data_IF_167667276631
#
_entry.id   IF_167667276631
#
_cell.length_a   1.000
_cell.length_b   1.000
_cell.length_c   1.000
_cell.angle_alpha   90.00
_cell.angle_beta   90.00
_cell.angle_gamma   90.00
#
_symmetry.space_group_name_H-M   'P 1'
#
loop_
_entity.id
_entity.type
_entity.pdbx_description
1 polymer ?
#
# COMPACT_ATOMS: atom_id res chain seq x y z
N UNK A 1 -8.53 13.80 -20.81
CA UNK A 1 -9.80 13.55 -21.43
C UNK A 1 -9.57 13.72 -23.26
N UNK A 2 -9.72 12.53 -24.11
CA UNK A 2 -9.64 12.50 -25.51
C UNK A 2 -11.25 13.04 -26.04
N UNK A 3 -10.98 13.90 -27.14
CA UNK A 3 -12.24 14.53 -27.57
C UNK A 3 -13.13 13.38 -28.15
N UNK A 4 -13.94 13.36 -27.49
CA UNK A 4 -14.75 12.18 -27.61
C UNK A 4 -16.19 11.62 -26.47
N UNK A 5 -15.02 11.26 -25.36
CA UNK A 5 -15.66 10.82 -24.32
C UNK A 5 -16.64 11.41 -23.23
N UNK A 6 -17.65 11.05 -23.40
CA UNK A 6 -18.92 11.60 -22.93
C UNK A 6 -19.05 11.41 -21.07
N UNK A 7 -19.10 12.61 -20.54
CA UNK A 7 -19.01 12.97 -19.03
C UNK A 7 -20.36 12.58 -18.66
N UNK A 8 -20.21 12.22 -17.12
CA UNK A 8 -21.28 11.65 -16.65
C UNK A 8 -22.89 13.00 -16.59
N UNK A 9 -22.32 14.27 -17.17
CA UNK A 9 -23.13 15.41 -16.92
C UNK A 9 -23.45 14.72 -18.58
N UNK A 10 -22.32 14.67 -19.26
CA UNK A 10 -23.37 14.55 -20.77
C UNK A 10 -24.05 13.40 -20.69
N UNK A 11 -24.36 12.46 -20.26
CA UNK A 11 -25.73 11.20 -19.81
C UNK A 11 -26.52 12.04 -19.36
N UNK A 12 -26.66 12.58 -18.36
CA UNK A 12 -27.92 13.07 -17.89
C UNK A 12 -28.26 14.07 -18.61
N UNK A 13 -27.85 14.90 -19.25
CA UNK A 13 -27.85 16.09 -20.06
C UNK A 13 -28.87 15.24 -21.16
N UNK A 14 -28.20 14.17 -22.09
CA UNK A 14 -28.27 13.40 -23.30
C UNK A 14 -29.64 12.16 -23.10
N UNK A 15 -29.46 11.46 -21.76
CA UNK A 15 -30.35 10.39 -21.41
C UNK A 15 -31.64 10.89 -20.85
N UNK A 16 -32.86 9.73 -21.15
CA UNK A 16 -34.11 9.86 -19.92
C UNK A 16 -34.01 8.69 -19.20
N UNK A 17 -34.35 8.95 -17.74
CA UNK A 17 -34.65 7.62 -16.71
C UNK A 17 -35.26 6.86 -17.55
N UNK A 18 -36.33 7.38 -18.06
CA UNK A 18 -37.42 6.31 -18.83
C UNK A 18 -36.64 5.58 -19.90
N UNK A 19 -35.87 5.73 -20.71
CA UNK A 19 -35.21 4.83 -21.63
C UNK A 19 -34.09 3.85 -20.54
N UNK A 20 -33.41 4.42 -19.93
CA UNK A 20 -32.59 3.00 -18.30
C UNK A 20 -33.69 2.33 -18.05
N UNK A 21 -35.05 2.87 -17.77
CA UNK A 21 -36.39 2.11 -17.20
C UNK A 21 -36.98 0.86 -18.01
N UNK A 22 -36.85 1.31 -19.09
CA UNK A 22 -37.21 0.34 -20.42
C UNK A 22 -35.68 -0.85 -20.34
N UNK A 23 -34.81 -0.33 -21.09
CA UNK A 23 -33.76 -0.93 -21.57
C UNK A 23 -33.66 -2.04 -19.57
N UNK A 24 -33.94 -1.96 -18.54
CA UNK A 24 -33.96 -2.61 -17.33
C UNK A 24 -35.03 -3.34 -17.40
N UNK A 25 -35.96 -3.73 -17.97
CA UNK A 25 -36.95 -4.35 -18.49
C UNK A 25 -38.07 -3.59 -17.92
N UNK A 26 -38.57 -2.82 -17.83
CA UNK A 26 -39.62 -2.11 -17.58
C UNK A 26 -40.21 -1.96 -18.10
N UNK A 27 -42.23 -1.57 -18.10
CA UNK A 27 -42.50 -1.54 -18.97
C UNK A 27 -43.73 -0.26 -18.52
N UNK A 28 -44.22 0.75 -19.29
CA UNK A 28 -44.75 2.02 -18.50
C UNK A 28 -46.39 1.17 -18.79
N UNK A 29 -46.75 1.50 -17.65
CA UNK A 29 -47.87 1.09 -16.81
C UNK A 29 -48.95 1.77 -17.42
N UNK A 30 -49.78 1.55 -18.48
CA UNK A 30 -50.75 2.26 -19.14
C UNK A 30 -51.89 2.56 -18.24
N UNK A 31 -52.28 2.10 -17.20
CA UNK A 31 -53.65 1.94 -16.41
C UNK A 31 -53.60 2.85 -15.22
N UNK A 32 -51.80 3.76 -14.65
CA UNK A 32 -51.86 5.00 -14.10
C UNK A 32 -52.08 6.21 -15.25
N UNK A 33 -52.34 6.96 -14.62
CA UNK A 33 -53.37 8.53 -15.65
C UNK A 33 -51.43 9.08 -15.61
N UNK A 34 -51.78 9.65 -17.41
CA UNK A 34 -50.34 10.82 -17.45
C UNK A 34 -49.87 11.64 -16.62
N UNK A 35 -50.03 12.04 -15.67
CA UNK A 35 -49.71 12.81 -13.99
C UNK A 35 -48.62 12.47 -14.01
N UNK A 36 -48.31 11.41 -13.60
CA UNK A 36 -46.58 10.65 -13.68
C UNK A 36 -46.67 9.28 -14.25
N UNK A 37 -45.85 9.33 -15.39
CA UNK A 37 -45.64 8.05 -15.66
C UNK A 37 -45.07 6.90 -15.07
N UNK A 38 -45.71 5.88 -15.14
CA UNK A 38 -45.54 4.67 -13.98
C UNK A 38 -44.97 3.88 -14.82
N UNK A 39 -43.72 2.77 -14.61
CA UNK A 39 -42.50 1.74 -14.65
C UNK A 39 -42.92 0.32 -13.89
N UNK A 40 -43.06 -0.65 -14.38
CA UNK A 40 -43.68 -1.87 -14.15
C UNK A 40 -42.89 -2.86 -14.62
N UNK A 41 -42.27 -4.18 -13.58
CA UNK A 41 -41.63 -5.13 -14.27
C UNK A 41 -42.83 -6.38 -14.81
N UNK A 42 -42.43 -7.35 -15.20
CA UNK A 42 -43.06 -8.70 -15.59
C UNK A 42 -42.32 -9.69 -14.96
N UNK A 43 -43.37 -10.74 -14.73
CA UNK A 43 -42.46 -12.14 -14.57
C UNK A 43 -42.55 -12.70 -16.11
N UNK A 44 -42.42 -14.07 -16.02
CA UNK A 44 -41.88 -14.71 -17.05
C UNK A 44 -42.91 -15.28 -17.94
N UNK A 45 -44.22 -15.12 -17.32
CA UNK A 45 -45.60 -15.98 -17.41
C UNK A 45 -46.60 -14.35 -18.26
N UNK A 46 -45.32 -12.97 -18.41
CA UNK A 46 -46.39 -11.83 -18.62
C UNK A 46 -47.18 -11.26 -17.38
N UNK A 47 -47.26 -11.31 -16.54
CA UNK A 47 -47.64 -10.90 -15.43
C UNK A 47 -47.02 -10.16 -14.43
N UNK A 48 -47.87 -9.03 -13.59
CA UNK A 48 -47.14 -7.87 -13.35
C UNK A 48 -46.65 -8.32 -12.01
N UNK A 49 -44.94 -7.92 -11.74
CA UNK A 49 -44.82 -8.17 -10.33
C UNK A 49 -45.25 -7.29 -9.48
N UNK A 50 -45.89 -7.86 -7.77
CA UNK A 50 -46.32 -7.15 -7.42
C UNK A 50 -44.82 -6.11 -6.44
N UNK A 51 -44.92 -4.83 -6.19
CA UNK A 51 -43.71 -4.35 -5.70
C UNK A 51 -43.06 -3.36 -6.34
N UNK A 52 -43.08 -3.99 -7.60
CA UNK A 52 -41.44 -3.66 -8.67
C UNK A 52 -41.91 -2.42 -9.30
N UNK A 53 -42.49 -1.33 -9.01
CA UNK A 53 -43.03 -0.15 -9.95
C UNK A 53 -42.21 1.27 -9.44
N UNK A 54 -41.51 1.37 -10.26
CA UNK A 54 -41.01 3.20 -10.48
C UNK A 54 -41.68 4.11 -10.82
N UNK A 55 -41.59 5.46 -10.35
CA UNK A 55 -42.75 6.31 -11.02
C UNK A 55 -41.67 7.72 -11.51
N UNK A 56 -41.78 7.84 -12.42
CA UNK A 56 -40.79 9.10 -13.06
C UNK A 56 -41.29 10.52 -12.61
N UNK A 57 -40.35 11.14 -12.74
CA UNK A 57 -41.10 12.59 -12.24
C UNK A 57 -41.36 13.34 -13.12
N UNK A 58 -41.93 14.55 -13.27
CA UNK A 58 -42.18 15.30 -14.11
C UNK A 58 -41.44 15.63 -15.15
N UNK A 59 -40.44 16.16 -14.71
CA UNK A 59 -39.17 16.40 -15.78
C UNK A 59 -38.80 15.16 -16.56
N UNK A 60 -38.81 13.93 -15.71
CA UNK A 60 -38.47 12.71 -16.98
C UNK A 60 -36.68 11.85 -16.49
N UNK A 61 -36.24 13.17 -15.43
CA UNK A 61 -34.81 12.66 -15.48
C UNK A 61 -34.72 12.16 -13.48
N UNK A 62 -35.39 12.09 -13.35
CA UNK A 62 -35.13 10.75 -12.01
C UNK A 62 -36.73 10.01 -12.01
N UNK A 63 -36.50 9.00 -11.04
CA UNK A 63 -37.38 7.76 -11.29
C UNK A 63 -37.48 7.04 -9.05
N UNK A 64 -38.62 7.44 -8.22
CA UNK A 64 -38.44 7.03 -7.32
C UNK A 64 -39.62 5.83 -7.11
N UNK A 65 -39.46 4.63 -5.77
CA UNK A 65 -40.68 3.64 -5.81
C UNK A 65 -41.36 4.70 -4.64
N UNK A 66 -42.64 4.64 -4.86
CA UNK A 66 -43.06 5.08 -3.32
C UNK A 66 -43.29 4.68 -1.93
N UNK A 67 -42.93 3.58 -2.29
CA UNK A 67 -42.84 2.55 -0.50
C UNK A 67 -41.25 3.23 0.46
N UNK A 68 -39.98 3.53 -0.59
CA UNK A 68 -38.91 3.68 -0.53
C UNK A 68 -38.29 5.39 -0.55
N UNK A 69 -39.53 6.15 -0.76
CA UNK A 69 -38.60 7.94 -0.83
C UNK A 69 -37.80 8.19 -1.67
N UNK A 70 -36.39 7.24 -2.05
CA UNK A 70 -35.25 6.92 -2.36
C UNK A 70 -35.89 7.82 -4.39
N UNK A 71 -34.91 8.57 -4.36
CA UNK A 71 -34.61 9.22 -6.07
C UNK A 71 -33.73 8.63 -6.50
N UNK A 72 -33.77 8.24 -7.95
CA UNK A 72 -33.08 7.72 -8.62
C UNK A 72 -32.81 8.38 -9.85
N UNK A 73 -31.32 8.86 -10.35
CA UNK A 73 -31.10 9.53 -11.69
C UNK A 73 -30.32 8.06 -12.25
N UNK A 74 -30.45 8.92 -13.61
CA UNK A 74 -29.42 7.44 -14.66
C UNK A 74 -28.22 6.64 -13.92
N UNK A 75 -27.71 7.63 -13.56
CA UNK A 75 -26.36 6.97 -12.88
C UNK A 75 -26.69 6.59 -11.54
N UNK A 76 -27.53 6.99 -10.78
CA UNK A 76 -27.69 6.30 -9.31
C UNK A 76 -28.58 5.02 -9.53
N UNK A 77 -29.38 4.89 -10.53
CA UNK A 77 -30.47 3.69 -10.78
C UNK A 77 -29.48 2.52 -11.17
N UNK A 78 -28.62 2.84 -12.22
CA UNK A 78 -27.81 1.68 -13.15
C UNK A 78 -26.72 1.20 -11.44
N UNK A 79 -26.38 2.06 -11.16
CA UNK A 79 -25.38 1.95 -9.89
C UNK A 79 -26.01 1.07 -8.41
N UNK A 80 -27.70 1.35 -8.61
CA UNK A 80 -28.07 0.85 -7.37
C UNK A 80 -28.40 -1.12 -8.09
N UNK A 81 -29.07 -0.49 -9.17
CA UNK A 81 -29.62 -1.56 -9.76
C UNK A 81 -28.69 -2.57 -10.61
N UNK A 82 -27.06 -3.09 -10.47
CA UNK A 82 -26.44 -3.63 -11.68
C UNK A 82 -26.99 -4.92 -12.73
N UNK A 83 -27.72 -5.63 -11.81
CA UNK A 83 -28.35 -6.83 -12.08
C UNK A 83 -29.26 -6.72 -13.52
N UNK A 84 -29.71 -5.60 -13.40
CA UNK A 84 -30.75 -4.94 -14.81
C UNK A 84 -30.37 -5.18 -15.94
N UNK A 85 -29.24 -5.11 -16.36
CA UNK A 85 -28.10 -4.60 -17.19
C UNK A 85 -27.61 -5.80 -17.91
N UNK A 86 -27.36 -6.15 -19.28
CA UNK A 86 -26.68 -7.33 -19.98
C UNK A 86 -24.88 -7.16 -19.96
N UNK A 87 -24.95 -5.90 -19.47
CA UNK A 87 -23.15 -5.64 -19.44
C UNK A 87 -22.59 -5.80 -18.43
N UNK A 88 -23.33 -5.71 -17.26
CA UNK A 88 -22.80 -6.35 -15.93
C UNK A 88 -22.44 -7.74 -15.77
N UNK A 89 -21.23 -7.43 -15.32
CA UNK A 89 -20.50 -8.57 -14.63
C UNK A 89 -19.71 -8.76 -13.18
N UNK A 90 -20.36 -9.60 -12.56
CA UNK A 90 -19.42 -9.51 -11.08
C UNK A 90 -17.84 -9.45 -11.00
N UNK A 91 -17.85 -7.83 -10.17
CA UNK A 91 -16.63 -7.20 -9.92
C UNK A 91 -16.18 -6.18 -10.82
N UNK A 92 -17.14 -6.03 -11.69
CA UNK A 92 -17.02 -4.76 -12.88
C UNK A 92 -17.41 -3.54 -11.87
N UNK A 93 -16.68 -2.62 -12.35
CA UNK A 93 -16.86 -0.84 -11.81
C UNK A 93 -18.13 -0.40 -11.52
N UNK A 94 -18.90 -0.37 -10.57
CA UNK A 94 -20.21 0.33 -11.01
C UNK A 94 -20.18 1.32 -12.31
N UNK A 95 -19.22 2.26 -11.93
CA UNK A 95 -18.91 3.63 -13.10
C UNK A 95 -18.55 2.97 -14.51
N UNK A 96 -17.73 1.95 -14.66
CA UNK A 96 -17.69 1.43 -15.98
C UNK A 96 -19.18 0.77 -16.63
N UNK A 97 -19.93 0.10 -15.25
CA UNK A 97 -21.52 -0.61 -16.16
C UNK A 97 -22.29 0.95 -16.28
N UNK A 98 -21.99 1.96 -15.42
CA UNK A 98 -22.98 3.73 -16.08
C UNK A 98 -22.36 3.59 -17.54
N UNK A 99 -20.89 3.71 -17.77
CA UNK A 99 -20.55 4.09 -19.37
C UNK A 99 -20.92 3.48 -20.42
N UNK A 100 -20.86 1.97 -20.30
CA UNK A 100 -21.76 0.81 -21.26
C UNK A 100 -22.93 0.96 -21.14
N UNK A 101 -23.72 1.13 -20.44
CA UNK A 101 -24.94 1.02 -20.57
C UNK A 101 -25.22 2.55 -21.34
N UNK A 102 -25.05 3.92 -20.71
CA UNK A 102 -25.22 4.99 -21.11
C UNK A 102 -24.87 5.63 -22.16
N UNK A 103 -23.72 4.87 -23.06
CA UNK A 103 -23.11 5.04 -24.42
C UNK A 103 -23.92 4.11 -25.33
N UNK A 104 -24.17 2.74 -25.05
CA UNK A 104 -25.56 1.54 -25.60
C UNK A 104 -26.19 2.51 -26.02
N UNK A 105 -27.33 3.07 -24.96
CA UNK A 105 -28.29 3.61 -25.16
C UNK A 105 -28.35 5.03 -26.07
N UNK A 106 -27.06 5.52 -26.11
CA UNK A 106 -26.86 6.49 -26.96
C UNK A 106 -26.56 6.13 -28.42
N UNK A 107 -26.61 4.83 -28.90
CA UNK A 107 -26.29 4.52 -30.05
C UNK A 107 -24.79 4.81 -30.45
N UNK A 108 -23.71 4.90 -29.27
CA UNK A 108 -22.17 5.52 -29.48
C UNK A 108 -21.52 4.21 -29.49
N UNK A 109 -21.00 3.48 -30.32
CA UNK A 109 -20.80 2.28 -30.03
C UNK A 109 -19.09 2.48 -29.63
N UNK A 110 -19.33 1.89 -28.88
CA UNK A 110 -18.06 0.95 -27.53
C UNK A 110 -17.40 -0.64 -28.09
N UNK A 111 -16.43 -0.66 -28.75
CA UNK A 111 -16.11 -2.15 -28.86
C UNK A 111 -15.81 -2.59 -27.63
N UNK A 112 -16.05 -4.01 -27.87
CA UNK A 112 -16.24 -4.82 -26.73
C UNK A 112 -14.84 -5.20 -26.68
N UNK A 113 -14.02 -4.40 -25.77
CA UNK A 113 -12.46 -5.02 -25.45
C UNK A 113 -12.88 -6.01 -24.02
N UNK A 114 -12.73 -7.66 -25.12
CA UNK A 114 -12.07 -8.37 -23.91
C UNK A 114 -11.19 -8.25 -23.63
N UNK A 115 -11.13 -8.55 -22.15
CA UNK A 115 -9.93 -8.06 -21.10
C UNK A 115 -8.47 -8.57 -22.09
N UNK A 116 -7.87 -8.11 -23.00
CA UNK A 116 -6.58 -7.83 -22.56
C UNK A 116 -6.17 -6.41 -21.77
N UNK A 117 -5.30 -6.93 -20.63
CA UNK A 117 -5.32 -5.30 -20.04
C UNK A 117 -3.73 -5.40 -21.30
N UNK A 118 -4.13 -4.78 -21.96
CA UNK A 118 -3.34 -3.44 -22.45
C UNK A 118 -4.11 -2.04 -22.48
N UNK A 119 -3.94 -1.15 -21.13
CA UNK A 119 -4.08 0.32 -21.19
C UNK A 119 -3.59 0.91 -22.84
N UNK A 120 -4.57 1.35 -23.71
CA UNK A 120 -4.29 1.69 -24.89
C UNK A 120 -2.92 2.51 -24.47
N UNK A 121 -1.62 2.29 -25.10
CA UNK A 121 -0.62 2.75 -25.30
C UNK A 121 -0.93 4.22 -25.66
N UNK A 122 -0.80 4.67 -24.50
CA UNK A 122 -0.27 6.58 -24.15
C UNK A 122 0.82 6.19 -24.71
N UNK A 123 1.31 6.59 -26.00
CA UNK A 123 2.88 7.10 -25.66
C UNK A 123 3.06 7.88 -24.77
N UNK A 124 3.27 7.39 -23.57
CA UNK A 124 4.62 7.24 -22.80
C UNK A 124 5.70 7.68 -23.44
N UNK A 125 5.89 9.28 -23.10
CA UNK A 125 7.42 9.63 -23.59
C UNK A 125 7.82 9.16 -22.88
N UNK A 126 8.90 8.35 -22.66
CA UNK A 126 9.79 8.08 -21.88
C UNK A 126 10.35 9.16 -20.82
N UNK A 127 10.71 8.76 -19.29
CA UNK A 127 11.30 9.75 -18.65
C UNK A 127 12.43 10.06 -19.52
N UNK A 128 13.13 11.69 -19.50
CA UNK A 128 13.54 12.42 -19.94
C UNK A 128 14.04 13.52 -19.25
N UNK A 129 15.24 13.23 -18.00
CA UNK A 129 15.83 14.28 -17.20
C UNK A 129 16.21 15.84 -17.79
N UNK A 130 16.28 15.93 -19.14
CA UNK A 130 16.78 17.35 -20.07
C UNK A 130 15.19 17.72 -19.74
N UNK A 131 13.90 17.35 -19.42
CA UNK A 131 13.05 17.73 -19.60
C UNK A 131 12.86 18.82 -17.80
N UNK A 132 13.64 18.50 -16.98
CA UNK A 132 13.85 19.32 -15.87
C UNK A 132 14.86 19.97 -15.79
N UNK A 133 14.87 21.18 -14.89
CA UNK A 133 16.09 21.95 -14.33
C UNK A 133 16.02 21.42 -12.94
N UNK A 134 17.38 20.99 -12.88
CA UNK A 134 17.73 20.55 -11.39
C UNK A 134 18.49 21.31 -10.24
N UNK A 135 18.22 21.56 -9.56
CA UNK A 135 18.98 22.78 -8.33
C UNK A 135 18.84 21.47 -6.88
N UNK A 136 20.23 21.32 -7.01
CA UNK A 136 20.84 20.38 -6.15
C UNK A 136 20.99 20.88 -4.52
N UNK A 137 20.56 19.76 -3.65
CA UNK A 137 21.22 20.47 -2.27
C UNK A 137 22.61 20.73 -1.90
N UNK A 138 22.78 21.80 -1.33
CA UNK A 138 24.26 22.25 -1.00
C UNK A 138 24.71 21.90 0.72
N UNK A 139 24.80 21.13 1.46
CA UNK A 139 25.79 21.41 2.54
C UNK A 139 25.76 22.13 3.17
N UNK A 140 26.82 23.00 2.37
CA UNK A 140 27.98 24.18 2.98
C UNK A 140 27.03 25.89 2.03
N UNK A 141 25.90 25.58 1.92
CA UNK A 141 25.14 26.73 1.17
C UNK A 141 23.79 26.98 1.99
N UNK A 142 23.75 28.11 2.89
CA UNK A 142 22.54 28.25 3.46
C UNK A 142 20.75 28.58 2.78
N UNK A 143 21.43 29.03 1.64
CA UNK A 143 20.60 29.91 0.33
C UNK A 143 19.97 28.53 0.22
N UNK A 144 21.06 27.74 -0.58
CA UNK A 144 20.62 26.14 -1.06
C UNK A 144 19.45 25.71 0.25
N UNK A 145 19.96 25.44 1.26
CA UNK A 145 19.45 24.80 1.97
C UNK A 145 17.87 25.29 2.41
N UNK A 146 17.47 27.22 2.31
CA UNK A 146 16.32 27.76 2.69
C UNK A 146 15.31 27.26 1.53
N UNK A 147 15.74 26.77 -0.28
CA UNK A 147 14.61 26.26 -0.81
C UNK A 147 14.37 24.91 -0.37
N UNK A 148 14.72 24.19 -0.04
CA UNK A 148 14.36 22.53 0.34
C UNK A 148 13.15 22.75 1.41
N UNK A 149 13.89 24.07 2.33
CA UNK A 149 12.94 23.60 3.88
C UNK A 149 11.40 23.64 3.76
N UNK A 150 10.62 24.04 2.78
CA UNK A 150 9.16 23.79 2.57
C UNK A 150 8.65 22.48 2.43
N UNK A 151 10.05 21.68 1.73
CA UNK A 151 9.56 20.05 1.53
C UNK A 151 9.97 19.34 2.83
N UNK A 152 10.58 19.70 3.69
CA UNK A 152 11.01 18.79 4.98
C UNK A 152 10.48 19.17 6.07
N UNK A 153 9.61 20.36 6.58
CA UNK A 153 9.76 20.95 7.88
C UNK A 153 8.04 20.19 7.62
N UNK A 154 7.10 20.00 7.25
CA UNK A 154 6.12 19.43 7.73
C UNK A 154 6.18 17.71 7.94
N UNK A 155 7.38 17.45 7.47
CA UNK A 155 7.96 15.74 7.58
C UNK A 155 8.21 15.49 8.89
N UNK A 156 8.91 16.51 9.63
CA UNK A 156 9.93 16.63 10.59
C UNK A 156 11.12 16.11 10.64
N UNK A 157 11.72 16.26 9.22
CA UNK A 157 12.79 15.66 8.70
C UNK A 157 13.92 16.80 8.93
N UNK A 158 14.75 16.89 9.54
CA UNK A 158 15.96 17.52 9.95
C UNK A 158 16.99 17.71 8.97
N UNK A 159 17.50 18.87 9.49
CA UNK A 159 18.95 19.66 8.51
C UNK A 159 20.06 18.23 8.80
N UNK A 160 20.73 17.73 9.75
CA UNK A 160 21.35 16.49 9.41
C UNK A 160 20.74 15.23 8.66
N UNK A 161 19.75 14.91 8.77
CA UNK A 161 18.82 13.33 7.68
C UNK A 161 19.34 14.48 6.65
N UNK A 162 18.86 15.98 6.23
CA UNK A 162 19.20 15.92 4.86
C UNK A 162 20.55 16.23 4.35
N UNK A 163 21.50 16.08 5.56
CA UNK A 163 22.90 16.21 4.86
C UNK A 163 23.26 14.80 4.98
N UNK A 164 22.59 14.09 5.50
CA UNK A 164 23.38 12.58 5.37
C UNK A 164 23.07 11.93 3.80
N UNK A 165 21.72 12.47 3.30
CA UNK A 165 20.84 11.98 1.76
C UNK A 165 21.04 13.13 0.66
N UNK A 166 22.23 14.12 1.00
CA UNK A 166 22.11 15.35 0.37
C UNK A 166 22.30 14.81 -1.32
N UNK A 167 22.70 13.90 -1.50
CA UNK A 167 23.77 13.12 -2.98
C UNK A 167 21.87 13.03 -3.68
N UNK A 168 21.27 12.78 -3.11
CA UNK A 168 20.09 11.74 -3.00
C UNK A 168 18.41 12.26 -3.29
N UNK A 169 18.19 13.77 -3.18
CA UNK A 169 17.08 14.57 -3.71
C UNK A 169 18.05 15.75 -4.40
N UNK A 170 17.08 15.89 -5.18
CA UNK A 170 17.26 17.78 -5.68
C UNK A 170 15.56 18.11 -5.47
N UNK A 171 15.95 19.17 -5.76
CA UNK A 171 14.44 20.30 -6.35
C UNK A 171 14.65 20.24 -8.14
N UNK A 172 13.10 19.50 -8.61
CA UNK A 172 12.98 19.80 -9.95
C UNK A 172 11.59 20.14 -10.46
N UNK A 173 12.55 21.39 -11.16
CA UNK A 173 11.32 22.25 -11.86
C UNK A 173 11.13 21.76 -13.59
N UNK A 174 9.73 21.36 -13.60
CA UNK A 174 9.17 21.23 -15.06
C UNK A 174 8.58 22.18 -15.76
N UNK A 175 8.99 22.46 -17.06
CA UNK A 175 8.14 23.83 -17.37
C UNK A 175 6.91 22.99 -18.48
N UNK A 176 5.84 23.84 -18.43
CA UNK A 176 4.49 23.49 -19.22
C UNK A 176 4.62 23.98 -20.06
N UNK A 177 4.09 23.83 -21.13
CA UNK A 177 3.91 24.38 -22.54
C UNK A 177 2.63 26.01 -22.53
N UNK A 178 1.86 25.68 -21.54
CA UNK A 178 1.57 27.08 -21.15
C UNK A 178 2.03 27.86 -20.40
N UNK A 179 3.19 27.90 -20.16
CA UNK A 179 4.31 28.89 -19.27
C UNK A 179 4.60 28.49 -17.79
N UNK A 180 3.46 27.64 -17.26
CA UNK A 180 3.71 27.47 -16.09
C UNK A 180 4.95 26.25 -15.62
N UNK A 181 5.61 26.67 -14.75
CA UNK A 181 6.60 25.81 -14.02
C UNK A 181 6.09 25.64 -12.75
N UNK A 182 6.35 24.26 -12.39
CA UNK A 182 6.46 23.36 -11.12
C UNK A 182 7.56 22.46 -10.55
N UNK A 183 7.64 22.99 -9.46
CA UNK A 183 9.17 22.71 -8.58
C UNK A 183 8.38 21.88 -7.62
N UNK A 184 9.08 20.30 -7.56
CA UNK A 184 8.76 19.29 -6.80
C UNK A 184 9.88 19.08 -6.50
N UNK A 185 9.85 18.16 -4.70
CA UNK A 185 11.02 17.59 -4.32
C UNK A 185 11.42 16.31 -4.96
N UNK A 186 12.18 15.96 -5.76
CA UNK A 186 12.64 14.89 -6.21
C UNK A 186 13.50 14.28 -5.86
N UNK A 187 13.34 12.73 -5.94
CA UNK A 187 13.99 11.62 -5.36
C UNK A 187 14.36 10.65 -6.68
N UNK A 188 15.36 10.62 -6.87
CA UNK A 188 15.64 9.91 -8.22
C UNK A 188 15.74 8.37 -8.49
N UNK A 189 14.50 8.20 -9.45
CA UNK A 189 14.56 6.57 -9.47
C UNK A 189 16.21 5.78 -10.17
N UNK A 190 16.52 4.85 -9.97
CA UNK A 190 17.88 4.31 -11.11
C UNK A 190 17.86 2.50 -10.95
N UNK A 191 18.01 2.06 -11.70
CA UNK A 191 18.37 0.62 -11.40
C UNK A 191 19.28 -0.36 -10.56
N UNK A 192 18.94 -0.86 -10.52
CA UNK A 192 20.16 -1.67 -9.31
C UNK A 192 21.48 -1.89 -9.70
N UNK A 193 21.31 -2.78 -11.36
CA UNK A 193 22.21 -3.16 -11.93
C UNK A 193 22.31 -2.10 -12.94
N UNK A 194 22.32 -0.86 -13.11
CA UNK A 194 22.36 0.12 -14.20
C UNK A 194 23.76 1.00 -13.64
N UNK A 195 24.34 2.04 -14.62
CA UNK A 195 24.73 2.94 -14.75
C UNK A 195 24.63 4.16 -13.87
N UNK A 196 24.06 4.01 -13.31
CA UNK A 196 23.51 5.41 -12.23
C UNK A 196 22.59 5.98 -13.15
N UNK A 197 21.82 6.01 -14.33
CA UNK A 197 21.15 6.74 -15.27
C UNK A 197 19.96 6.77 -14.60
N UNK A 198 19.59 8.09 -14.35
CA UNK A 198 18.35 8.46 -13.61
C UNK A 198 17.26 7.83 -14.82
N UNK A 199 16.39 6.81 -14.34
CA UNK A 199 15.35 6.52 -15.17
C UNK A 199 13.73 6.99 -14.46
N UNK A 200 13.95 7.91 -13.56
CA UNK A 200 12.13 8.72 -13.52
C UNK A 200 12.87 9.55 -11.86
N UNK A 201 11.18 10.04 -11.44
CA UNK A 201 11.50 10.52 -10.52
C UNK A 201 10.40 10.19 -9.54
N UNK A 202 10.37 9.81 -8.02
CA UNK A 202 9.55 10.11 -7.10
C UNK A 202 9.64 11.30 -6.46
N UNK A 203 7.92 12.22 -7.07
CA UNK A 203 8.03 13.70 -6.31
C UNK A 203 7.05 13.90 -5.16
N UNK A 204 7.33 15.04 -4.21
CA UNK A 204 6.97 15.65 -3.47
C UNK A 204 6.41 17.29 -3.64
N UNK A 205 5.27 17.36 -3.93
CA UNK A 205 5.30 19.06 -3.76
C UNK A 205 5.21 19.91 -2.47
N UNK A 206 4.56 20.60 -2.14
CA UNK A 206 4.91 21.48 -1.16
C UNK A 206 3.49 21.45 -0.32
N UNK A 207 3.65 21.38 1.11
CA UNK A 207 2.28 21.63 1.54
C UNK A 207 1.46 22.46 1.05
N UNK A 208 0.29 22.08 0.55
CA UNK A 208 -0.77 23.56 0.92
C UNK A 208 -0.97 24.47 2.14
N UNK A 209 -1.20 25.35 1.82
CA UNK A 209 -1.79 26.36 3.26
C UNK A 209 -3.17 25.70 3.87
N UNK A 210 -4.32 25.57 2.44
CA UNK A 210 -5.13 25.19 2.79
C UNK A 210 -5.33 23.66 3.49
N UNK A 211 -4.32 23.04 4.07
CA UNK A 211 -4.26 21.93 4.67
C UNK A 211 -4.69 20.41 4.13
N UNK A 212 -5.04 20.97 2.92
CA UNK A 212 -5.27 19.31 1.31
C UNK A 212 -4.32 19.22 0.84
N UNK A 213 -3.26 18.63 1.60
CA UNK A 213 -2.05 17.69 1.76
C UNK A 213 -1.50 18.25 0.73
N UNK A 214 -0.12 17.12 0.46
CA UNK A 214 0.71 17.88 -1.03
C UNK A 214 1.23 16.93 -2.10
N UNK A 215 1.54 17.36 -3.04
CA UNK A 215 1.06 16.59 -4.03
C UNK A 215 2.32 15.37 -3.91
N UNK A 216 1.37 14.28 -4.41
CA UNK A 216 2.43 13.05 -4.12
C UNK A 216 2.66 12.08 -5.60
N UNK A 217 3.42 11.67 -6.13
CA UNK A 217 3.58 11.06 -7.58
C UNK A 217 5.03 10.21 -7.87
N UNK A 218 4.52 10.21 -9.61
CA UNK A 218 6.23 9.53 -10.13
C UNK A 218 6.19 10.72 -11.09
N UNK A 219 7.22 11.26 -11.66
CA UNK A 219 7.33 12.08 -12.54
C UNK A 219 6.81 11.16 -14.03
N UNK A 220 6.26 12.00 -15.19
CA UNK A 220 6.01 11.20 -16.47
C UNK A 220 6.75 10.56 -17.06
N UNK A 221 6.18 9.44 -17.38
CA UNK A 221 7.72 8.65 -18.03
C UNK A 221 8.86 7.55 -17.04
N UNK A 222 8.44 7.67 -15.54
CA UNK A 222 9.10 7.18 -15.03
C UNK A 222 8.59 5.45 -15.11
N UNK A 223 10.14 4.84 -14.73
CA UNK A 223 9.94 3.43 -15.04
C UNK A 223 9.34 2.99 -13.52
N UNK A 224 8.63 2.73 -13.71
CA UNK A 224 7.98 2.20 -11.67
C UNK A 224 7.90 0.79 -12.20
N UNK A 225 8.01 -0.29 -13.15
CA UNK A 225 8.21 -1.10 -12.88
C UNK A 225 9.34 -1.90 -12.00
N UNK A 226 10.69 -0.93 -12.70
CA UNK A 226 11.95 -1.60 -12.00
C UNK A 226 12.72 -0.11 -11.36
N UNK A 227 12.32 1.15 -11.74
CA UNK A 227 13.57 1.91 -10.93
C UNK A 227 13.26 1.90 -9.49
N UNK A 228 14.17 2.72 -8.53
CA UNK A 228 13.93 2.24 -7.95
C UNK A 228 15.04 3.74 -6.84
N UNK A 229 14.16 4.48 -6.22
CA UNK A 229 15.18 5.46 -5.01
C UNK A 229 16.21 4.52 -4.80
N UNK A 230 17.55 4.75 -4.21
CA UNK A 230 18.46 3.98 -3.96
C UNK A 230 19.09 5.02 -3.26
N UNK A 231 19.42 5.19 -1.89
CA UNK A 231 20.29 6.14 -1.33
C UNK A 231 21.10 5.47 -0.49
N UNK A 232 22.29 5.91 -0.18
CA UNK A 232 22.99 5.11 0.55
C UNK A 232 24.38 6.47 1.23
N UNK A 233 24.15 7.02 2.27
CA UNK A 233 24.79 8.37 3.48
C UNK A 233 26.02 8.27 3.34
N UNK A 234 26.76 6.92 3.29
CA UNK A 234 28.11 6.82 3.27
C UNK A 234 28.34 6.16 2.00
N UNK A 235 27.68 6.24 0.74
CA UNK A 235 27.78 5.82 -0.58
C UNK A 235 28.10 4.70 -0.96
N UNK A 236 27.75 3.38 0.11
CA UNK A 236 28.09 2.35 -0.04
C UNK A 236 27.93 1.33 -0.69
N UNK A 237 28.32 0.96 -2.01
CA UNK A 237 28.10 0.48 -3.25
C UNK A 237 27.40 -0.96 -3.31
N UNK A 238 26.11 -0.91 -4.05
CA UNK A 238 25.22 -2.59 -3.32
C UNK A 238 25.95 -3.27 -3.69
N UNK A 239 27.44 -3.80 -3.83
CA UNK A 239 27.96 -5.42 -3.97
C UNK A 239 28.20 -5.29 -2.54
N UNK A 240 28.61 -4.19 -1.95
CA UNK A 240 29.48 -4.35 -0.38
C UNK A 240 28.14 -4.21 0.40
N UNK A 241 26.92 -3.90 0.20
CA UNK A 241 25.86 -3.36 1.20
C UNK A 241 25.68 -5.10 2.08
N UNK A 242 25.61 -4.42 3.45
CA UNK A 242 25.12 -5.82 3.95
C UNK A 242 23.99 -5.44 4.74
N UNK A 243 23.05 -4.52 4.52
CA UNK A 243 21.53 -4.49 4.75
C UNK A 243 21.09 -3.07 4.12
N UNK A 244 20.03 -3.78 3.90
CA UNK A 244 19.19 -3.26 2.80
C UNK A 244 17.80 -2.72 3.40
N UNK A 245 17.33 -1.32 3.34
CA UNK A 245 15.96 -0.84 3.79
C UNK A 245 14.93 -0.79 3.36
N UNK A 246 13.66 -1.27 3.59
CA UNK A 246 12.51 -1.32 2.13
C UNK A 246 11.44 -0.35 2.87
N UNK A 247 11.17 0.77 2.24
CA UNK A 247 10.34 1.50 2.19
C UNK A 247 9.13 2.01 0.86
N UNK A 248 8.09 1.98 1.22
CA UNK A 248 6.96 2.05 0.19
C UNK A 248 7.19 3.93 -0.46
N UNK A 249 7.68 4.99 0.56
CA UNK A 249 8.61 6.28 0.62
C UNK A 249 9.90 7.09 0.87
N UNK A 250 10.61 7.57 0.02
CA UNK A 250 11.71 8.19 0.00
C UNK A 250 11.99 9.19 1.84
N UNK A 251 10.55 9.39 2.14
CA UNK A 251 10.25 10.21 3.27
C UNK A 251 10.66 9.40 4.48
N UNK A 252 9.76 8.19 4.04
CA UNK A 252 9.86 7.07 5.14
C UNK A 252 11.54 6.65 5.55
N UNK A 253 11.78 6.06 4.61
CA UNK A 253 13.41 6.03 4.49
C UNK A 253 14.09 6.98 5.56
N UNK A 254 14.10 8.16 5.20
CA UNK A 254 14.90 9.51 6.03
C UNK A 254 14.55 9.80 7.51
N UNK A 255 13.59 9.10 7.39
CA UNK A 255 12.78 9.24 8.97
C UNK A 255 13.37 8.05 10.06
N UNK A 256 13.09 6.60 9.30
CA UNK A 256 13.90 5.66 9.65
C UNK A 256 15.27 6.14 9.87
N UNK A 257 15.98 6.37 9.47
CA UNK A 257 17.27 6.70 9.27
C UNK A 257 17.49 8.26 11.03
N UNK A 258 16.67 8.65 10.71
CA UNK A 258 16.30 10.15 11.99
C UNK A 258 16.07 9.85 12.84
N UNK A 259 15.25 8.53 13.10
CA UNK A 259 14.35 7.87 14.50
C UNK A 259 15.82 7.28 15.26
N UNK A 260 16.78 6.35 14.06
CA UNK A 260 17.57 4.90 14.25
C UNK A 260 19.56 5.25 14.30
N UNK A 261 19.58 6.50 13.91
CA UNK A 261 21.15 6.67 13.16
C UNK A 261 21.91 7.35 14.52
N UNK A 262 21.39 7.90 15.68
CA UNK A 262 21.85 7.97 17.18
C UNK A 262 22.31 6.38 17.93
N UNK A 263 21.79 5.58 17.57
CA UNK A 263 21.62 4.15 18.70
C UNK A 263 22.29 3.29 17.73
N UNK A 264 22.19 3.45 16.43
CA UNK A 264 22.86 2.50 15.30
C UNK A 264 23.84 3.74 14.45
N UNK A 265 25.18 3.22 14.74
CA UNK A 265 26.17 3.77 14.07
C UNK A 265 26.49 3.37 12.46
N UNK A 266 26.02 2.00 12.41
CA UNK A 266 26.12 1.24 11.39
C UNK A 266 25.40 1.71 10.00
N UNK A 267 24.38 2.35 10.77
CA UNK A 267 22.82 2.53 9.73
C UNK A 267 23.27 3.90 8.01
N UNK A 268 24.47 4.52 8.34
CA UNK A 268 25.21 5.71 7.83
C UNK A 268 25.95 4.73 6.76
N UNK A 269 26.41 3.40 6.60
CA UNK A 269 26.64 2.26 5.54
C UNK A 269 25.32 1.58 5.39
N UNK A 270 24.29 1.62 5.60
CA UNK A 270 23.16 0.63 4.81
C UNK A 270 22.66 1.51 3.58
N UNK A 271 21.78 0.75 2.80
CA UNK A 271 21.58 0.96 1.54
C UNK A 271 19.69 1.47 2.04
N UNK A 272 19.27 2.55 1.60
CA UNK A 272 18.13 2.80 1.58
C UNK A 272 17.17 3.02 0.48
N UNK A 273 16.14 2.52 0.29
CA UNK A 273 15.39 1.64 -0.91
C UNK A 273 13.91 2.39 -0.45
N UNK A 274 13.36 3.33 -1.83
CA UNK A 274 12.01 3.04 -1.71
C UNK A 274 11.61 2.75 -3.23
N UNK A 275 10.14 2.06 -3.17
CA UNK A 275 9.87 1.64 -4.23
C UNK A 275 8.71 3.08 -5.10
N UNK A 276 8.74 4.08 -4.54
CA UNK A 276 7.60 5.14 -4.80
C UNK A 276 6.20 4.85 -4.91
N UNK A 277 5.72 4.17 -4.07
CA UNK A 277 4.65 3.57 -3.93
C UNK A 277 4.77 2.25 -3.81
N UNK A 278 3.36 1.17 -4.64
CA UNK A 278 3.43 0.35 -4.48
C UNK A 278 4.34 -0.54 -5.48
N UNK A 279 5.16 -1.61 -4.79
CA UNK A 279 6.46 -2.06 -4.98
C UNK A 279 5.70 -3.22 -6.74
N UNK A 280 6.44 -3.21 -7.80
CA UNK A 280 6.58 -4.42 -8.37
C UNK A 280 7.39 -5.55 -7.84
N UNK A 281 6.63 -6.80 -8.57
CA UNK A 281 7.98 -7.89 -8.53
C UNK A 281 9.56 -7.78 -9.00
N UNK A 282 9.31 -6.68 -9.79
CA UNK A 282 10.69 -6.61 -10.80
C UNK A 282 11.57 -5.49 -9.93
N UNK A 283 11.20 -5.03 -9.21
CA UNK A 283 12.15 -3.76 -8.53
C UNK A 283 12.18 -4.84 -7.18
N UNK A 284 11.72 -6.14 -6.52
CA UNK A 284 12.58 -6.64 -5.73
C UNK A 284 13.33 -7.72 -6.37
N UNK A 285 13.28 -8.26 -7.63
CA UNK A 285 13.91 -9.12 -8.63
C UNK A 285 15.43 -8.29 -8.45
N UNK A 286 15.32 -7.37 -9.53
CA UNK A 286 16.57 -6.60 -9.58
C UNK A 286 17.30 -6.43 -8.47
N UNK A 287 16.70 -5.74 -7.46
CA UNK A 287 17.47 -5.57 -5.66
C UNK A 287 18.15 -6.84 -5.67
N UNK A 288 17.04 -7.53 -5.33
CA UNK A 288 17.71 -9.08 -4.52
C UNK A 288 18.97 -9.76 -5.63
N UNK A 289 18.94 -9.81 -7.17
CA UNK A 289 19.86 -10.27 -7.64
C UNK A 289 21.35 -9.39 -7.62
N UNK A 290 21.25 -8.21 -7.20
CA UNK A 290 21.97 -6.87 -7.19
C UNK A 290 23.00 -7.26 -5.78
N UNK A 291 22.35 -7.87 -4.69
CA UNK A 291 22.31 -7.65 -3.18
C UNK A 291 22.55 -9.30 -3.00
N UNK A 292 22.90 -10.16 -3.42
CA UNK A 292 22.44 -11.71 -2.73
C UNK A 292 22.76 -12.20 -1.48
N UNK A 293 23.37 -11.38 -1.01
CA UNK A 293 24.37 -11.42 0.43
C UNK A 293 24.12 -10.29 1.33
N UNK A 294 23.07 -9.68 1.03
CA UNK A 294 22.93 -8.61 1.82
C UNK A 294 21.35 -9.00 2.91
N UNK A 295 21.63 -8.48 3.92
CA UNK A 295 20.00 -8.47 5.31
C UNK A 295 19.08 -7.77 4.26
N UNK A 296 17.88 -7.89 4.40
CA UNK A 296 16.68 -7.12 3.62
C UNK A 296 15.73 -6.57 4.74
N UNK A 297 15.74 -5.29 5.35
CA UNK A 297 15.18 -5.05 6.02
C UNK A 297 13.45 -4.08 5.78
N UNK A 298 12.51 -4.94 6.03
CA UNK A 298 10.96 -4.50 5.62
C UNK A 298 10.33 -3.96 6.16
N UNK A 299 10.68 -2.76 5.85
CA UNK A 299 9.72 -1.34 6.02
C UNK A 299 8.57 -0.33 5.50
N UNK A 300 8.05 -1.49 5.13
CA UNK A 300 6.91 -0.85 4.58
C UNK A 300 6.00 -0.44 5.31
N UNK A 301 4.73 0.10 5.12
CA UNK A 301 3.78 0.93 6.23
C UNK A 301 3.14 -0.68 6.74
N UNK A 302 2.59 0.17 7.98
CA UNK A 302 2.06 -0.90 9.06
C UNK A 302 0.13 -0.85 8.62
N UNK A 303 -0.04 -0.87 7.33
CA UNK A 303 -1.19 -1.64 6.66
C UNK A 303 -1.49 -2.56 5.90
N UNK A 304 -2.40 -3.28 5.83
CA UNK A 304 -2.71 -3.85 4.92
C UNK A 304 -1.97 -4.11 3.35
N UNK A 305 -1.41 -2.98 3.11
CA UNK A 305 -1.12 -3.22 1.48
C UNK A 305 0.31 -3.41 1.89
N UNK A 306 1.06 -2.62 2.54
CA UNK A 306 2.62 -3.18 3.28
C UNK A 306 2.34 -4.09 3.46
N UNK A 307 1.95 -5.03 4.49
CA UNK A 307 1.81 -6.25 5.12
C UNK A 307 2.24 -6.91 3.74
N UNK A 308 1.34 -6.90 2.60
CA UNK A 308 1.28 -8.31 1.39
C UNK A 308 2.54 -7.67 0.85
N UNK A 309 2.94 -6.18 0.68
CA UNK A 309 4.36 -5.79 0.32
C UNK A 309 5.58 -6.83 0.76
N UNK A 310 5.61 -7.14 2.21
CA UNK A 310 6.54 -8.03 2.48
C UNK A 310 6.36 -9.14 2.32
N UNK A 311 4.70 -9.80 2.22
CA UNK A 311 4.82 -11.16 1.67
C UNK A 311 4.96 -11.32 0.38
N UNK A 312 4.72 -10.27 -0.21
CA UNK A 312 5.14 -11.02 -1.80
C UNK A 312 7.36 -10.88 -1.85
N UNK A 313 7.45 -9.94 -1.31
CA UNK A 313 8.74 -9.67 -1.09
C UNK A 313 9.60 -10.81 -0.76
N UNK A 314 9.11 -11.85 0.66
CA UNK A 314 9.64 -12.95 0.75
C UNK A 314 9.58 -14.54 -0.29
N UNK A 315 8.05 -14.59 -0.88
CA UNK A 315 7.91 -14.75 -1.99
C UNK A 315 8.83 -14.90 -3.55
N UNK A 316 9.07 -13.69 -3.71
CA UNK A 316 9.94 -13.06 -4.50
C UNK A 316 11.51 -13.55 -4.17
N UNK A 317 12.22 -13.49 -2.85
CA UNK A 317 13.41 -13.76 -2.74
C UNK A 317 13.87 -15.41 -2.39
N UNK A 318 12.92 -16.25 -2.18
CA UNK A 318 12.64 -17.26 -2.51
C UNK A 318 12.46 -18.24 -3.87
N UNK A 319 12.17 -17.23 -4.81
CA UNK A 319 12.23 -17.39 -6.35
C UNK A 319 10.78 -18.18 -6.32
N UNK A 320 9.91 -17.47 -5.63
CA UNK A 320 8.59 -18.46 -6.26
C UNK A 320 7.70 -17.69 -7.20
N UNK A 321 7.48 -18.43 -8.05
CA UNK A 321 6.19 -17.41 -9.06
C UNK A 321 4.95 -17.64 -8.87
N UNK A 322 4.39 -16.36 -8.26
CA UNK A 322 3.33 -16.30 -7.85
C UNK A 322 2.03 -15.12 -7.81
N UNK A 323 0.80 -15.54 -7.86
CA UNK A 323 0.14 -13.89 -8.11
C UNK A 323 -0.38 -14.46 -6.60
N UNK A 324 -0.94 -13.03 -6.08
CA UNK A 324 -1.49 -12.51 -5.02
C UNK A 324 -2.67 -11.23 -4.84
N UNK A 325 -3.70 -12.04 -4.29
CA UNK A 325 -4.40 -11.15 -4.83
C UNK A 325 -5.76 -11.03 -3.10
N UNK A 326 -6.40 -9.72 -2.63
CA UNK A 326 -7.14 -9.81 -1.55
C UNK A 326 -8.46 -9.97 -2.14
N UNK A 327 -9.33 -10.92 -0.92
CA UNK A 327 -10.72 -10.94 -0.90
C UNK A 327 -11.50 -10.29 -0.67
N UNK A 328 -13.03 -10.27 -0.84
CA UNK A 328 -13.95 -9.35 -0.15
C UNK A 328 -13.71 -9.25 1.60
N UNK A 329 -13.34 -10.56 2.01
CA UNK A 329 -13.31 -11.21 2.75
C UNK A 329 -12.09 -10.39 3.56
N UNK A 330 -11.44 -9.98 3.48
CA UNK A 330 -9.56 -9.67 4.00
C UNK A 330 -8.78 -10.69 4.16
N UNK A 331 -8.69 -11.70 3.43
CA UNK A 331 -8.16 -13.10 3.29
C UNK A 331 -7.08 -12.68 2.18
N UNK A 332 -5.74 -13.53 2.00
CA UNK A 332 -5.06 -12.95 1.14
C UNK A 332 -5.04 -14.51 0.36
N UNK A 333 -5.61 -14.47 -1.04
CA UNK A 333 -5.26 -15.58 -1.85
C UNK A 333 -3.66 -15.48 -2.44
N UNK A 334 -2.88 -16.86 -2.17
CA UNK A 334 -1.87 -16.56 -2.89
C UNK A 334 -1.44 -18.01 -3.75
N UNK A 335 -1.52 -17.80 -5.23
CA UNK A 335 -1.33 -19.00 -5.74
C UNK A 335 -0.05 -18.95 -5.85
N UNK A 336 1.18 -20.07 -5.72
CA UNK A 336 2.42 -20.54 -6.25
C UNK A 336 2.40 -21.39 -7.45
N UNK A 337 2.57 -21.12 -8.32
CA UNK A 337 3.21 -21.89 -9.22
C UNK A 337 4.18 -22.48 -9.74
N UNK A 338 4.37 -24.02 -9.85
CA UNK A 338 5.43 -24.82 -9.78
C UNK A 338 4.64 -26.32 -10.57
N UNK A 339 5.33 -27.09 -10.36
CA UNK A 339 5.04 -29.05 -10.69
C UNK A 339 3.43 -29.01 -10.39
N UNK A 340 3.45 -28.74 -9.32
CA UNK A 340 1.93 -29.02 -8.69
C UNK A 340 1.70 -27.68 -8.11
N UNK A 341 0.50 -26.91 -8.73
CA UNK A 341 -0.43 -25.50 -8.57
C UNK A 341 -0.41 -25.90 -6.41
N UNK A 342 -0.05 -24.79 -5.70
CA UNK A 342 -0.35 -24.64 -4.56
C UNK A 342 -1.43 -23.55 -4.52
N UNK A 343 -2.06 -23.42 -3.77
CA UNK A 343 -3.24 -22.70 -3.33
C UNK A 343 -3.51 -22.30 -2.03
N UNK A 344 -3.58 -21.29 -1.46
CA UNK A 344 -3.64 -20.55 -0.04
C UNK A 344 -4.47 -19.97 -0.01
N UNK A 345 -5.32 -19.74 1.23
CA UNK A 345 -6.10 -18.56 1.86
C UNK A 345 -6.03 -18.04 3.00
N UNK A 346 -5.02 -17.33 3.24
CA UNK A 346 -4.78 -16.79 4.59
C UNK A 346 -5.30 -16.02 5.17
N UNK A 347 -5.59 -16.12 6.74
CA UNK A 347 -6.35 -14.88 7.52
C UNK A 347 -5.02 -13.82 7.50
N UNK A 348 -5.02 -12.28 7.16
CA UNK A 348 -3.72 -11.82 7.69
C UNK A 348 -4.37 -11.46 9.11
N UNK A 349 -5.51 -11.78 9.89
CA UNK A 349 -5.66 -11.12 11.22
C UNK A 349 -5.43 -12.01 12.34
N UNK A 350 -4.76 -12.01 13.00
CA UNK A 350 -3.81 -11.73 13.34
C UNK A 350 -2.44 -11.37 13.33
N UNK A 351 -1.89 -10.61 12.41
CA UNK A 351 -1.17 -10.76 11.46
C UNK A 351 0.19 -11.00 12.15
N UNK A 352 0.69 -12.01 11.49
CA UNK A 352 2.21 -12.76 11.42
C UNK A 352 3.16 -12.88 10.18
N UNK A 353 4.07 -12.23 10.31
CA UNK A 353 4.66 -12.37 9.17
C UNK A 353 5.62 -13.78 8.53
N UNK A 354 6.10 -14.12 10.05
CA UNK A 354 6.87 -15.38 10.40
C UNK A 354 6.41 -16.74 10.19
N UNK A 355 5.07 -16.70 10.63
CA UNK A 355 4.27 -17.65 10.57
C UNK A 355 3.24 -17.86 9.23
N UNK A 356 2.94 -17.04 8.31
CA UNK A 356 2.48 -16.63 7.27
C UNK A 356 3.37 -17.11 6.36
N UNK A 357 4.90 -16.61 6.14
CA UNK A 357 6.19 -17.03 5.29
C UNK A 357 6.46 -18.86 5.46
N UNK A 358 6.56 -18.77 6.91
CA UNK A 358 6.78 -20.59 6.98
C UNK A 358 5.26 -21.37 6.64
N UNK A 359 4.06 -20.91 6.62
CA UNK A 359 3.00 -21.89 5.90
C UNK A 359 3.30 -21.75 4.35
N UNK A 360 3.61 -20.44 4.02
CA UNK A 360 3.70 -20.23 2.22
C UNK A 360 4.78 -21.06 1.66
N UNK A 361 6.33 -20.58 2.36
CA UNK A 361 7.42 -21.63 1.72
C UNK A 361 7.90 -23.11 2.35
N UNK A 362 7.29 -23.67 3.25
CA UNK A 362 7.47 -24.45 3.50
C UNK A 362 6.52 -25.68 4.44
N UNK A 363 5.39 -26.17 2.98
CA UNK A 363 3.80 -26.34 3.59
C UNK A 363 4.42 -28.03 3.33
N UNK A 364 5.77 -28.62 3.23
CA UNK A 364 5.72 -29.86 3.11
C UNK A 364 6.52 -30.52 3.37
N UNK A 365 7.66 -29.81 3.86
CA UNK A 365 9.09 -30.07 5.05
C UNK A 365 9.24 -30.12 6.21
N UNK A 366 8.14 -29.52 6.97
CA UNK A 366 8.02 -29.00 8.26
C UNK A 366 7.62 -30.77 8.97
N UNK A 367 7.03 -31.81 7.81
CA UNK A 367 6.13 -32.82 8.84
C UNK A 367 7.07 -33.87 8.41
N UNK A 368 7.66 -34.69 9.08
CA UNK A 368 7.98 -35.79 9.00
C UNK A 368 6.99 -36.69 8.52
N UNK A 369 6.75 -38.04 7.34
CA UNK A 369 6.24 -38.99 7.26
C UNK A 369 5.57 -39.86 8.74
N UNK A 370 5.80 -39.68 9.47
CA UNK A 370 4.88 -40.10 10.80
C UNK A 370 4.13 -38.46 11.54
N UNK A 371 3.88 -37.80 10.64
CA UNK A 371 3.32 -36.42 11.64
C UNK A 371 4.22 -35.95 12.07
N UNK A 372 4.93 -35.91 12.39
CA UNK A 372 6.26 -35.41 13.83
C UNK A 372 6.68 -33.74 13.06
N UNK A 373 6.54 -33.02 14.05
CA UNK A 373 7.50 -31.75 13.66
C UNK A 373 8.93 -31.96 12.76
N UNK A 374 9.18 -31.60 11.46
CA UNK A 374 10.90 -31.64 11.46
C UNK A 374 11.52 -30.40 11.80
N UNK A 375 11.93 -30.33 13.10
CA UNK A 375 12.47 -28.78 13.75
C UNK A 375 13.56 -28.48 12.80
N UNK A 376 14.66 -29.38 12.06
CA UNK A 376 15.45 -28.56 11.71
C UNK A 376 15.38 -27.97 10.33
N UNK A 377 14.05 -27.90 9.53
CA UNK A 377 13.60 -27.09 8.85
C UNK A 377 13.13 -25.84 9.09
N UNK A 378 13.00 -25.35 10.43
CA UNK A 378 12.60 -24.27 10.89
C UNK A 378 13.77 -23.47 10.96
N UNK A 379 13.50 -22.21 10.79
CA UNK A 379 14.30 -20.74 10.77
C UNK A 379 14.77 -20.74 12.67
N UNK A 380 16.07 -20.42 12.81
CA UNK A 380 16.72 -19.79 14.34
C UNK A 380 15.63 -18.94 14.68
N UNK A 381 15.43 -17.53 14.35
CA UNK A 381 14.69 -17.05 15.07
C UNK A 381 12.93 -17.87 15.68
N UNK A 382 12.41 -18.00 14.77
CA UNK A 382 11.15 -19.17 15.25
C UNK A 382 11.34 -20.22 16.07
N UNK A 383 12.58 -20.69 15.92
CA UNK A 383 13.09 -21.37 16.86
C UNK A 383 13.17 -21.24 18.34
N UNK A 384 13.98 -20.08 18.42
CA UNK A 384 14.13 -19.54 19.77
C UNK A 384 12.84 -18.65 20.58
N UNK A 385 11.90 -18.32 19.65
CA UNK A 385 10.91 -18.00 20.33
C UNK A 385 9.66 -19.01 21.00
N UNK A 386 9.69 -20.04 19.68
CA UNK A 386 8.89 -21.56 20.51
C UNK A 386 9.40 -21.74 21.62
N UNK A 387 11.27 -22.05 21.62
CA UNK A 387 11.70 -22.73 22.49
C UNK A 387 11.37 -21.72 23.98
N UNK A 388 10.94 -20.23 24.03
CA UNK A 388 10.81 -19.46 24.76
C UNK A 388 9.31 -19.74 25.68
N UNK A 389 8.52 -20.09 24.39
CA UNK A 389 7.37 -19.98 24.59
C UNK A 389 6.75 -21.90 25.24
N UNK A 390 7.77 -22.79 24.89
CA UNK A 390 7.41 -24.45 25.50
C UNK A 390 8.07 -23.99 26.71
N UNK A 391 9.53 -23.60 27.34
CA UNK A 391 9.51 -23.26 28.31
C UNK A 391 8.92 -22.59 29.36
N UNK A 392 8.42 -21.61 29.24
CA UNK A 392 6.91 -20.71 30.06
C UNK A 392 6.00 -21.56 30.15
N UNK A 393 5.46 -22.62 29.01
CA UNK A 393 4.49 -23.78 28.98
C UNK A 393 4.52 -24.73 30.40
N UNK A 394 5.48 -25.08 30.01
CA UNK A 394 6.97 -26.18 31.11
C UNK A 394 6.38 -25.45 32.73
N UNK A 395 6.74 -24.64 32.77
CA UNK A 395 7.13 -23.90 34.04
C UNK A 395 6.01 -23.49 34.94
N UNK A 396 4.73 -23.07 34.28
CA UNK A 396 3.55 -22.91 34.28
C UNK A 396 2.92 -23.94 34.82
N UNK A 397 2.83 -25.09 33.39
CA UNK A 397 2.52 -26.71 34.17
C UNK A 397 3.04 -27.28 35.58
N UNK A 398 4.00 -27.07 35.33
CA UNK A 398 5.02 -27.36 36.51
C UNK A 398 4.61 -26.92 38.12
N UNK A 399 4.35 -25.51 37.90
CA UNK A 399 4.33 -24.57 38.90
C UNK A 399 3.05 -24.42 39.46
N UNK A 400 1.81 -24.46 38.78
CA UNK A 400 0.44 -25.08 38.80
C UNK A 400 -0.07 -26.22 39.27
N UNK A 401 0.70 -27.58 38.70
CA UNK A 401 0.50 -28.51 39.17
C UNK A 401 -0.45 -29.03 38.00
N UNK A 402 -0.71 -28.42 36.81
CA UNK A 402 -2.19 -28.72 35.91
C UNK A 402 -1.43 -29.92 34.92
N UNK A 403 -0.40 -30.68 34.82
CA UNK A 403 0.16 -31.56 33.99
C UNK A 403 0.19 -33.20 34.57
N UNK A 404 -0.08 -33.90 34.16
CA UNK A 404 0.33 -35.23 34.57
C UNK A 404 2.12 -35.34 33.90
N UNK A 405 2.42 -36.00 34.86
CA UNK A 405 4.26 -36.50 34.38
C UNK A 405 4.36 -37.22 33.54
N UNK A 406 3.71 -37.76 32.71
CA UNK A 406 4.09 -38.37 31.21
C UNK A 406 3.23 -36.99 30.42
N UNK A 407 3.14 -35.92 30.58
CA UNK A 407 2.57 -35.04 29.96
C UNK A 407 3.74 -33.59 30.47
N UNK A 408 4.38 -33.55 31.30
CA UNK A 408 5.41 -32.93 31.81
C UNK A 408 6.75 -34.10 30.97
N UNK A 409 6.95 -34.97 31.04
CA UNK A 409 8.20 -35.68 30.36
C UNK A 409 7.61 -35.56 28.63
N UNK A 410 6.57 -35.59 28.10
CA UNK A 410 6.34 -35.19 26.64
C UNK A 410 6.72 -33.48 26.67
N UNK A 411 6.50 -32.84 27.17
CA UNK A 411 6.50 -31.11 26.95
C UNK A 411 8.29 -30.91 27.35
N UNK A 412 9.01 -32.00 28.14
CA UNK A 412 10.39 -31.63 28.39
C UNK A 412 11.08 -32.06 27.23
N UNK A 413 10.90 -33.65 26.64
CA UNK A 413 11.09 -34.18 25.52
C UNK A 413 11.21 -33.10 23.94
N UNK A 414 10.03 -32.23 24.15
CA UNK A 414 9.51 -31.15 23.02
C UNK A 414 10.71 -30.48 23.25
N UNK A 415 10.96 -29.70 24.46
CA UNK A 415 12.14 -28.74 24.72
C UNK A 415 13.11 -29.12 24.13
N UNK A 416 14.06 -30.09 24.85
CA UNK A 416 15.08 -30.86 24.27
C UNK A 416 15.09 -31.12 22.67
N UNK A 417 13.97 -31.27 21.90
CA UNK A 417 14.43 -31.56 20.50
C UNK A 417 14.37 -30.08 20.01
N UNK A 418 13.48 -28.69 20.34
CA UNK A 418 13.85 -27.65 19.73
C UNK A 418 15.59 -27.37 20.01
N UNK A 419 16.03 -27.31 21.25
CA UNK A 419 17.38 -26.67 21.70
C UNK A 419 18.06 -27.60 20.84
N UNK A 420 17.88 -28.56 20.89
CA UNK A 420 18.82 -29.47 20.05
C UNK A 420 18.85 -29.10 17.99
N UNK A 421 17.45 -28.61 17.67
CA UNK A 421 17.78 -28.01 16.51
C UNK A 421 18.81 -26.86 16.32
N UNK A 422 18.33 -26.26 17.51
CA UNK A 422 19.22 -24.92 17.29
C UNK A 422 20.30 -25.06 17.73
N UNK A 423 21.17 -26.01 18.22
CA UNK A 423 22.35 -26.34 18.42
C UNK A 423 22.99 -26.84 17.32
N UNK A 424 21.92 -27.44 16.22
CA UNK A 424 22.28 -28.32 14.89
C UNK A 424 22.21 -27.85 13.89
N UNK A 425 21.35 -26.35 14.22
CA UNK A 425 21.58 -25.16 12.91
C UNK A 425 22.78 -25.22 12.01
N UNK A 426 22.86 -25.18 10.77
CA UNK A 426 23.86 -24.81 9.83
C UNK A 426 24.59 -23.67 10.06
N UNK A 427 25.98 -23.77 10.17
CA UNK A 427 26.28 -22.33 9.95
C UNK A 427 25.79 -21.58 8.75
N UNK A 428 25.74 -20.26 8.73
CA UNK A 428 24.51 -19.58 7.69
C UNK A 428 25.02 -20.02 6.18
N UNK A 429 24.30 -19.74 5.80
CA UNK A 429 24.64 -20.49 4.06
C UNK A 429 24.00 -21.75 3.83
N UNK A 430 22.73 -21.24 3.11
CA UNK A 430 22.36 -21.96 1.86
C UNK A 430 20.51 -21.76 1.94
N UNK A 431 19.72 -21.34 2.97
CA UNK A 431 18.63 -20.70 2.96
C UNK A 431 18.22 -19.22 2.73
N UNK A 432 17.60 -19.19 1.65
CA UNK A 432 17.68 -17.76 0.98
C UNK A 432 17.02 -16.87 2.11
N UNK A 433 15.79 -17.29 3.19
CA UNK A 433 14.80 -16.90 4.23
C UNK A 433 15.47 -16.21 5.20
N UNK A 434 16.40 -16.44 5.59
CA UNK A 434 17.54 -15.91 6.85
C UNK A 434 17.82 -14.51 6.31
N UNK A 435 17.89 -13.90 5.44
CA UNK A 435 18.35 -12.43 4.71
C UNK A 435 17.30 -11.75 5.08
N UNK A 436 16.05 -12.00 5.36
CA UNK A 436 14.76 -10.96 6.04
C UNK A 436 14.39 -10.56 7.20
N UNK A 437 14.29 -9.20 7.26
CA UNK A 437 13.52 -8.84 8.63
C UNK A 437 12.69 -7.81 8.30
N UNK A 438 11.55 -8.46 9.18
CA UNK A 438 10.53 -7.79 8.98
C UNK A 438 10.39 -6.77 10.52
N UNK A 439 10.46 -5.24 9.64
CA UNK A 439 10.55 -4.38 10.19
C UNK A 439 9.81 -3.10 9.98
N UNK A 440 8.38 -2.95 10.70
CA UNK A 440 7.94 -2.10 10.71
C UNK A 440 7.47 -1.42 11.54
N UNK A 441 7.16 0.38 11.50
CA UNK A 441 6.83 1.64 12.57
C UNK A 441 6.25 0.74 13.36
N UNK A 442 6.31 1.41 14.71
CA UNK A 442 5.82 0.72 16.26
C UNK A 442 4.24 0.86 16.33
N UNK A 443 3.55 -0.22 17.06
CA UNK A 443 2.52 -0.37 16.56
C UNK A 443 1.32 0.78 16.92
N UNK A 444 0.22 1.05 16.24
CA UNK A 444 -0.16 2.69 16.44
C UNK A 444 0.49 3.80 15.59
N UNK A 445 1.49 3.45 14.38
CA UNK A 445 1.88 4.42 13.45
C UNK A 445 1.74 3.70 12.61
N UNK A 446 0.97 4.62 11.18
CA UNK A 446 0.93 3.66 9.75
C UNK A 446 2.07 3.91 8.86
N UNK A 447 3.13 4.60 9.44
CA UNK A 447 4.38 4.81 8.58
C UNK A 447 5.21 5.29 9.67
N UNK A 448 6.68 5.38 8.91
CA UNK A 448 7.79 6.09 9.43
C UNK A 448 8.07 7.56 10.09
N UNK A 449 7.14 7.94 9.28
CA UNK A 449 6.96 9.38 9.05
C UNK A 449 6.22 9.73 10.25
N UNK A 450 4.78 9.13 9.79
CA UNK A 450 3.94 9.53 11.35
C UNK A 450 4.74 9.07 12.48
N UNK A 451 5.75 7.98 12.88
CA UNK A 451 5.62 7.41 14.14
C UNK A 451 7.32 9.04 14.17
N UNK A 452 8.31 9.40 13.93
CA UNK A 452 8.76 10.64 13.57
C UNK A 452 8.19 11.62 14.15
N UNK A 453 7.13 12.08 13.61
CA UNK A 453 6.50 13.24 13.97
C UNK A 453 5.49 13.17 15.33
N UNK A 454 5.21 12.16 15.71
CA UNK A 454 4.40 11.82 17.11
C UNK A 454 5.67 11.87 18.18
N UNK A 455 7.00 11.34 17.73
CA UNK A 455 8.05 11.90 18.98
C UNK A 455 8.35 12.68 18.91
N UNK A 456 8.74 13.36 18.05
CA UNK A 456 8.88 15.45 17.87
C UNK A 456 7.91 15.94 18.50
N UNK A 457 6.26 15.80 18.19
CA UNK A 457 5.13 16.23 19.63
C UNK A 457 5.54 15.80 21.03
N UNK A 458 5.73 14.89 20.97
CA UNK A 458 6.05 14.23 22.02
C UNK A 458 6.88 14.98 23.47
N UNK A 459 8.44 15.10 22.43
CA UNK A 459 9.43 16.01 22.98
C UNK A 459 9.39 17.70 23.36
N UNK A 460 8.15 17.97 22.16
CA UNK A 460 8.01 19.67 22.13
C UNK A 460 7.01 19.97 23.65
N UNK A 461 6.35 19.27 23.84
CA UNK A 461 5.51 19.13 24.85
C UNK A 461 6.22 18.73 26.42
N UNK A 462 6.81 18.07 26.48
CA UNK A 462 7.62 17.24 27.41
C UNK A 462 8.84 19.08 27.79
N UNK A 463 8.97 19.86 26.80
CA UNK A 463 9.88 20.92 26.81
C UNK A 463 8.92 22.29 27.24
N UNK A 464 7.53 22.18 26.91
CA UNK A 464 6.37 22.98 26.91
C UNK A 464 6.10 22.96 28.47
N UNK A 465 6.38 21.60 29.25
CA UNK A 465 5.68 21.61 30.31
C UNK A 465 6.56 22.52 31.56
N UNK A 466 7.99 22.63 31.28
CA UNK A 466 8.63 22.85 32.67
C UNK A 466 8.55 24.34 32.20
N UNK A 467 8.74 24.97 30.59
CA UNK A 467 8.46 26.50 30.54
C UNK A 467 7.65 26.77 30.85
N UNK A 468 6.27 26.58 31.40
CA UNK A 468 5.16 27.00 31.79
C UNK A 468 5.06 26.60 33.51
N UNK A 469 6.35 25.95 33.99
CA UNK A 469 6.39 25.82 35.18
C UNK A 469 7.23 27.25 35.57
N UNK A 470 8.10 27.56 34.93
CA UNK A 470 9.18 28.64 34.85
C UNK A 470 8.49 30.24 34.91
N UNK A 471 6.90 30.13 34.60
CA UNK A 471 6.81 31.78 35.10
C UNK A 471 7.21 32.30 35.95
N UNK A 472 7.69 33.49 36.52
CA UNK A 472 8.25 33.86 37.53
C UNK A 472 6.88 34.43 38.18
N UNK A 473 6.59 34.12 39.78
CA UNK A 473 5.54 34.63 40.65
C UNK A 473 5.12 35.88 40.52
N UNK A 474 6.04 36.95 39.65
CA UNK A 474 5.80 38.39 39.62
C UNK A 474 4.87 38.78 38.52
N UNK A 475 4.45 38.11 37.51
CA UNK A 475 3.28 37.67 36.67
C UNK A 475 1.36 37.59 36.94
N UNK A 476 1.63 36.62 38.38
CA UNK A 476 0.42 36.48 39.70
C UNK A 476 -0.11 37.62 40.08
N UNK A 477 1.01 37.87 40.81
CA UNK A 477 0.67 39.53 41.24
C UNK A 477 -0.02 40.84 40.63
N UNK A 478 0.36 40.95 39.49
CA UNK A 478 -0.07 41.71 38.75
C UNK A 478 -1.79 41.86 38.51
N UNK A 479 -2.50 40.74 38.28
CA UNK A 479 -3.57 40.79 37.60
C UNK A 479 -4.89 41.13 38.82
N UNK A 480 -4.70 41.64 39.85
CA UNK A 480 -5.49 42.07 40.64
C UNK A 480 -4.95 43.24 41.53
N UNK A 481 -4.76 44.36 41.07
CA UNK A 481 -4.80 45.80 41.50
C UNK A 481 -5.59 46.64 40.23
N UNK A 482 -6.95 46.73 38.80
CA UNK A 482 -7.63 48.22 39.34
C UNK A 482 -8.62 47.83 38.25
#
# INVERSE_FOLDING_TARGET
MREGDLTYDDFLQRLNIQDVLIDAGYHLNRRDGLRYPSYVRLDSEGRRIRGDKFIVTQQGKCCFQAQQQKVYNIISFIKAHPQFFAEYRAGMSPDRLVNLVCNRLLNHPIEDRTTRIIQPKRDIRPFDIANYDLYKFNPQDRETQKKFYPYFKSRGIDLYTQYAFHRHFCLATKHREDGAAYTNLAFPLTLPKGDGTVVGFEERGRARMDGSGSYKGKAEGSNSSEGLWIASPAQTPLAEAKRIYWFESAYDAMAYYQLNQKWDKELRKGVFVSTGGAPSQQQFKAMIKATPRAYHHLCFDQDRAGQIFAINFALTQAGKTFTSNVTKDDKLLVRISGEENQNYEIKLEPFDFHRIIGTLLRPKEIYREDGTLDYRTIGDGYLQEMSMVCQDEYEIALAEGSASEETLEGMRQNIMAIEDAIRNLPAPGEDSTDLIVYEPAEKGYKDWNEQLLAKIRLQESVHEEPARREEPEQERQARFHR
#
